data_IF_170184934278
#
_entry.id   IF_170184934278
#
_cell.length_a   1.000
_cell.length_b   1.000
_cell.length_c   1.000
_cell.angle_alpha   90.00
_cell.angle_beta   90.00
_cell.angle_gamma   90.00
#
_symmetry.space_group_name_H-M   'P 1'
#
loop_
_entity.id
_entity.type
_entity.pdbx_description
1 polymer ?
#
# COMPACT_ATOMS: atom_id res chain seq x y z
N UNK A 1 65.93 13.09 -9.99
CA UNK A 1 65.67 12.34 -9.14
C UNK A 1 64.36 11.88 -8.93
N UNK A 2 63.97 10.83 -9.09
CA UNK A 2 62.55 10.20 -9.55
C UNK A 2 61.80 9.34 -8.10
N UNK A 3 61.11 9.53 -7.45
CA UNK A 3 60.42 8.85 -6.33
C UNK A 3 59.55 8.04 -7.22
N UNK A 4 60.09 6.92 -6.87
CA UNK A 4 59.37 5.26 -7.17
C UNK A 4 58.32 4.79 -5.67
N UNK A 5 57.20 5.45 -6.31
CA UNK A 5 56.10 4.61 -5.35
C UNK A 5 56.53 3.20 -5.64
N UNK A 6 56.58 2.26 -4.06
CA UNK A 6 56.24 0.95 -4.21
C UNK A 6 55.18 0.14 -5.08
N UNK A 7 55.35 -1.41 -4.81
CA UNK A 7 54.34 -1.58 -6.15
C UNK A 7 53.49 -2.16 -5.05
N UNK A 8 52.18 -2.62 -6.06
CA UNK A 8 50.63 -2.64 -5.56
C UNK A 8 50.75 -4.04 -5.48
N UNK A 9 50.20 -4.44 -3.98
CA UNK A 9 50.40 -6.20 -3.74
C UNK A 9 48.82 -6.20 -4.45
N UNK A 10 49.27 -7.43 -5.35
CA UNK A 10 48.15 -8.14 -6.27
C UNK A 10 47.14 -8.94 -5.38
N UNK A 11 46.23 -8.58 -4.46
CA UNK A 11 45.44 -9.02 -3.95
C UNK A 11 44.41 -10.02 -4.63
N UNK A 12 44.91 -10.86 -5.20
CA UNK A 12 43.87 -12.62 -5.64
C UNK A 12 43.08 -12.40 -7.03
N UNK A 13 43.72 -13.44 -7.94
CA UNK A 13 43.03 -12.95 -9.49
C UNK A 13 41.93 -13.51 -9.55
N UNK A 14 40.93 -12.48 -10.26
CA UNK A 14 39.88 -12.74 -10.23
C UNK A 14 39.41 -13.84 -11.28
N UNK A 15 39.60 -14.57 -11.08
CA UNK A 15 39.03 -16.06 -12.22
C UNK A 15 37.74 -16.31 -11.82
N UNK A 16 36.94 -16.41 -12.34
CA UNK A 16 35.11 -16.29 -12.16
C UNK A 16 34.72 -14.83 -12.12
N UNK A 17 33.68 -14.16 -13.13
CA UNK A 17 33.31 -13.14 -13.29
C UNK A 17 31.97 -14.42 -13.18
N UNK A 18 31.16 -14.18 -11.71
CA UNK A 18 30.02 -14.64 -11.59
C UNK A 18 28.99 -14.16 -12.45
N UNK A 19 28.35 -14.64 -12.62
CA UNK A 19 27.70 -14.46 -13.82
C UNK A 19 26.32 -13.87 -13.02
N UNK A 20 25.83 -12.40 -12.61
CA UNK A 20 24.73 -12.48 -11.93
C UNK A 20 23.44 -12.93 -12.17
N UNK A 21 22.82 -13.66 -11.69
CA UNK A 21 21.91 -14.47 -12.23
C UNK A 21 20.71 -13.60 -12.26
N UNK A 22 20.58 -12.72 -13.38
CA UNK A 22 19.05 -12.23 -13.62
C UNK A 22 17.95 -12.96 -13.45
N UNK A 23 17.33 -12.85 -12.04
CA UNK A 23 16.13 -13.51 -11.99
C UNK A 23 14.78 -12.45 -12.84
N UNK A 24 14.80 -12.22 -13.95
CA UNK A 24 13.71 -11.33 -14.67
C UNK A 24 12.06 -12.10 -14.10
N UNK A 25 11.78 -13.31 -13.50
CA UNK A 25 10.67 -13.78 -13.19
C UNK A 25 10.55 -13.95 -11.41
N UNK A 26 11.75 -13.38 -10.77
CA UNK A 26 11.65 -14.04 -9.49
C UNK A 26 10.58 -13.13 -8.71
N UNK A 27 9.51 -13.46 -7.94
CA UNK A 27 8.95 -12.17 -7.07
C UNK A 27 9.82 -11.70 -6.09
N UNK A 28 9.98 -9.97 -5.57
CA UNK A 28 11.18 -9.63 -4.92
C UNK A 28 10.58 -9.83 -4.05
N UNK A 29 10.41 -10.54 -3.21
CA UNK A 29 9.82 -11.38 -1.82
C UNK A 29 11.22 -12.28 -1.63
N UNK A 30 11.85 -11.95 -0.47
CA UNK A 30 13.08 -13.16 -0.34
C UNK A 30 12.49 -14.47 0.15
N UNK A 31 12.91 -15.47 -0.37
CA UNK A 31 12.88 -16.90 -0.15
C UNK A 31 12.41 -17.74 0.98
N UNK A 32 12.83 -16.42 1.74
CA UNK A 32 12.61 -16.73 3.63
C UNK A 32 11.16 -16.61 4.04
N UNK A 33 9.87 -16.16 3.27
CA UNK A 33 8.73 -15.71 3.94
C UNK A 33 8.09 -17.48 3.44
N UNK A 34 7.10 -17.59 5.03
CA UNK A 34 6.61 -19.54 4.83
C UNK A 34 5.66 -19.15 4.10
N UNK A 35 5.46 -20.22 3.34
CA UNK A 35 4.05 -20.76 2.65
C UNK A 35 2.51 -19.88 3.23
N UNK A 36 2.22 -20.47 4.24
CA UNK A 36 1.24 -19.72 5.08
C UNK A 36 1.31 -18.13 4.72
N UNK A 37 2.81 -17.20 5.10
CA UNK A 37 3.08 -15.87 4.73
C UNK A 37 2.43 -15.15 3.20
N UNK A 38 2.65 -16.33 2.08
CA UNK A 38 2.65 -15.77 1.07
C UNK A 38 1.08 -15.81 0.98
N UNK A 39 0.77 -17.39 1.48
CA UNK A 39 -0.75 -16.96 1.39
C UNK A 39 -1.49 -16.66 1.73
N UNK A 40 -1.38 -15.59 3.15
CA UNK A 40 -2.07 -14.69 3.85
C UNK A 40 -1.77 -13.09 2.56
N UNK A 41 -1.00 -12.80 2.84
CA UNK A 41 -1.00 -11.43 1.46
C UNK A 41 -1.74 -11.68 0.33
N UNK A 42 -1.66 -12.99 -0.37
CA UNK A 42 -2.24 -13.19 -1.63
C UNK A 42 -3.67 -13.32 -1.36
N UNK A 43 -4.30 -13.46 -0.50
CA UNK A 43 -5.64 -13.44 0.49
C UNK A 43 -6.04 -12.07 0.28
N UNK A 44 -4.94 -11.37 1.24
CA UNK A 44 -5.43 -9.98 1.76
C UNK A 44 -5.63 -8.95 0.04
N UNK A 45 -4.74 -9.32 -1.15
CA UNK A 45 -4.82 -8.78 -1.84
C UNK A 45 -6.08 -8.97 -3.13
N UNK A 46 -6.68 -10.54 -2.89
CA UNK A 46 -7.41 -10.36 -4.05
C UNK A 46 -8.61 -10.31 -3.18
N UNK A 47 -9.10 -10.51 -1.94
CA UNK A 47 -10.21 -9.93 -0.90
C UNK A 47 -10.29 -7.93 -1.15
N UNK A 48 -9.31 -7.76 -0.97
CA UNK A 48 -9.11 -5.98 -1.53
C UNK A 48 -9.88 -5.97 -3.01
N UNK A 49 -9.43 -6.87 -4.02
CA UNK A 49 -10.10 -6.54 -5.47
C UNK A 49 -11.65 -7.01 -5.02
N UNK A 50 -11.87 -8.23 -4.50
CA UNK A 50 -13.81 -8.82 -4.09
C UNK A 50 -14.28 -7.48 -3.85
N UNK A 51 -14.00 -7.09 -2.48
CA UNK A 51 -14.55 -5.50 -1.85
C UNK A 51 -14.48 -4.39 -2.74
N UNK A 52 -13.90 -4.03 -3.71
CA UNK A 52 -14.09 -2.64 -4.74
C UNK A 52 -15.07 -3.37 -5.81
N UNK A 53 -14.80 -4.51 -6.15
CA UNK A 53 -15.78 -4.86 -7.29
C UNK A 53 -17.31 -5.04 -6.71
N UNK A 54 -17.53 -5.64 -5.40
CA UNK A 54 -18.58 -5.82 -4.56
C UNK A 54 -19.14 -4.05 -4.79
N UNK A 55 -18.30 -3.59 -4.21
CA UNK A 55 -18.55 -1.67 -3.99
C UNK A 55 -19.02 -0.91 -4.97
N UNK A 56 -18.30 -1.26 -6.14
CA UNK A 56 -18.51 -0.76 -7.67
C UNK A 56 -19.96 -1.30 -8.09
N UNK A 57 -20.19 -2.74 -7.79
CA UNK A 57 -21.53 -3.25 -8.39
C UNK A 57 -22.86 -2.29 -7.44
N UNK A 58 -22.68 -2.27 -6.52
CA UNK A 58 -23.38 -1.54 -5.54
C UNK A 58 -23.84 -0.21 -5.74
N UNK A 59 -22.71 0.93 -6.15
CA UNK A 59 -22.36 2.21 -6.10
C UNK A 59 -23.01 2.40 -7.65
N UNK A 60 -22.07 1.98 -8.39
CA UNK A 60 -22.42 2.22 -10.29
C UNK A 60 -23.44 1.19 -10.77
N UNK A 61 -23.89 0.37 -10.28
CA UNK A 61 -24.43 -0.94 -10.95
C UNK A 61 -23.96 -1.36 -11.73
N UNK A 62 -24.86 -3.26 -11.76
CA UNK A 62 -24.15 -4.58 -12.72
C UNK A 62 -23.89 -4.02 -14.49
N UNK A 63 -22.12 -4.19 -13.75
CA UNK A 63 -21.46 -4.09 -14.91
C UNK A 63 -21.22 -6.07 -15.36
N UNK A 64 -21.37 -6.39 -16.57
CA UNK A 64 -21.11 -7.55 -17.30
C UNK A 64 -19.59 -7.93 -16.94
N UNK A 65 -18.76 -7.14 -17.53
CA UNK A 65 -17.58 -6.98 -17.18
C UNK A 65 -16.81 -7.28 -15.52
N UNK A 66 -17.42 -6.37 -15.28
CA UNK A 66 -17.22 -6.38 -13.10
C UNK A 66 -17.47 -7.85 -12.73
N UNK A 67 -18.58 -8.20 -13.39
CA UNK A 67 -19.58 -9.13 -12.43
C UNK A 67 -18.62 -10.52 -12.78
N UNK A 68 -17.94 -10.78 -14.12
CA UNK A 68 -16.88 -11.68 -14.23
C UNK A 68 -15.98 -11.52 -14.09
N UNK A 69 -15.35 -10.80 -13.81
CA UNK A 69 -14.28 -10.40 -13.00
C UNK A 69 -14.93 -10.65 -11.43
N UNK A 70 -15.46 -10.47 -10.63
CA UNK A 70 -15.72 -10.50 -9.52
C UNK A 70 -15.47 -12.27 -9.14
N UNK A 71 -16.30 -12.78 -10.56
CA UNK A 71 -16.57 -14.45 -9.91
C UNK A 71 -15.13 -14.97 -10.34
N UNK A 72 -14.61 -14.66 -11.35
CA UNK A 72 -12.80 -15.25 -11.49
C UNK A 72 -11.91 -15.37 -10.19
N UNK A 73 -11.95 -13.96 -9.45
CA UNK A 73 -11.54 -13.70 -8.84
C UNK A 73 -12.29 -14.28 -7.33
N UNK A 74 -12.93 -14.58 -7.34
CA UNK A 74 -13.48 -15.88 -5.86
C UNK A 74 -13.45 -17.20 -6.20
N UNK A 75 -13.74 -17.57 -7.37
CA UNK A 75 -13.09 -18.84 -8.13
C UNK A 75 -11.32 -19.16 -7.58
N UNK A 76 -10.70 -18.39 -8.26
CA UNK A 76 -9.69 -18.14 -7.80
C UNK A 76 -8.96 -18.14 -6.67
N UNK A 77 -9.82 -17.64 -5.66
CA UNK A 77 -10.01 -17.50 -3.95
C UNK A 77 -9.73 -18.90 -3.84
N UNK A 78 -11.28 -19.53 -4.12
CA UNK A 78 -11.39 -20.89 -3.83
C UNK A 78 -10.80 -21.75 -3.99
N UNK A 79 -10.21 -22.07 -5.24
CA UNK A 79 -9.69 -22.71 -5.72
C UNK A 79 -7.81 -22.83 -4.58
N UNK A 80 -7.19 -21.86 -4.57
CA UNK A 80 -6.04 -20.91 -4.20
C UNK A 80 -6.41 -21.60 -2.49
N UNK A 81 -7.36 -21.92 -1.90
CA UNK A 81 -7.14 -22.14 -0.61
C UNK A 81 -7.41 -23.65 -0.51
N UNK A 82 -8.15 -24.44 -1.73
CA UNK A 82 -8.46 -25.56 -1.44
C UNK A 82 -7.20 -26.71 -1.22
N UNK A 83 -5.98 -25.93 -2.74
CA UNK A 83 -4.88 -26.56 -2.84
C UNK A 83 -3.95 -26.21 -1.76
N UNK A 84 -4.10 -25.13 -1.18
CA UNK A 84 -3.37 -24.90 0.29
C UNK A 84 -3.59 -25.98 1.26
N UNK A 85 -4.77 -25.89 1.49
CA UNK A 85 -5.59 -27.05 2.71
C UNK A 85 -5.56 -28.72 2.48
N UNK A 86 -5.10 -28.80 1.26
CA UNK A 86 -4.62 -30.49 0.19
C UNK A 86 -3.62 -30.57 0.75
N UNK A 87 -2.64 -29.55 0.75
CA UNK A 87 -1.31 -29.99 0.62
C UNK A 87 -0.97 -30.05 2.20
N UNK A 88 -1.50 -29.54 3.39
CA UNK A 88 -1.42 -29.24 5.01
C UNK A 88 -1.97 -30.01 5.30
N UNK A 89 -3.40 -31.32 5.04
CA UNK A 89 -4.19 -32.17 5.38
C UNK A 89 -3.41 -33.26 6.04
N UNK A 90 -3.20 -33.50 6.84
CA UNK A 90 -2.73 -34.78 7.46
C UNK A 90 -3.20 -35.95 7.40
N UNK A 91 -2.99 -37.04 7.01
CA UNK A 91 -3.81 -37.90 6.45
C UNK A 91 -4.51 -38.80 7.70
N UNK A 92 -4.63 -38.17 8.37
CA UNK A 92 -5.02 -39.14 9.50
C UNK A 92 -6.29 -39.20 10.39
N UNK A 93 -7.15 -37.49 10.17
CA UNK A 93 -8.46 -37.30 11.32
C UNK A 93 -9.92 -37.87 10.48
N UNK A 94 -10.32 -38.48 11.44
CA UNK A 94 -11.37 -39.42 10.43
C UNK A 94 -12.58 -38.58 10.04
N UNK A 95 -12.65 -37.77 10.43
CA UNK A 95 -14.22 -36.66 10.77
C UNK A 95 -14.44 -35.61 9.55
N UNK A 96 -13.81 -35.59 8.68
CA UNK A 96 -14.19 -34.90 7.39
C UNK A 96 -15.12 -35.44 6.04
N UNK A 97 -16.10 -35.87 6.02
CA UNK A 97 -16.81 -36.54 4.90
C UNK A 97 -17.61 -35.72 4.10
N UNK A 98 -17.84 -34.50 4.88
CA UNK A 98 -18.53 -33.26 4.33
C UNK A 98 -18.28 -32.60 3.13
N UNK A 99 -18.88 -32.59 1.98
CA UNK A 99 -19.01 -32.00 1.36
C UNK A 99 -18.35 -30.33 1.04
N UNK A 100 -17.08 -29.91 1.75
CA UNK A 100 -16.30 -29.26 2.24
C UNK A 100 -16.55 -28.46 0.53
N UNK A 101 -16.79 -27.36 0.23
CA UNK A 101 -17.05 -26.64 -1.49
C UNK A 101 -15.54 -25.50 -0.72
N UNK A 102 -14.72 -25.09 -1.82
CA UNK A 102 -14.01 -24.08 -1.88
C UNK A 102 -14.31 -22.77 -1.27
N UNK A 103 -15.59 -22.19 -1.38
CA UNK A 103 -16.09 -21.36 -0.78
C UNK A 103 -16.14 -21.31 0.93
N UNK A 104 -16.72 -22.45 1.64
CA UNK A 104 -16.62 -23.01 2.64
C UNK A 104 -15.66 -22.67 3.29
N UNK A 105 -14.53 -22.85 2.56
CA UNK A 105 -13.29 -23.09 3.21
C UNK A 105 -12.68 -21.73 3.02
N UNK A 106 -12.93 -21.23 1.98
CA UNK A 106 -12.80 -19.47 2.22
C UNK A 106 -13.59 -18.35 2.96
N UNK A 107 -14.69 -18.98 3.54
CA UNK A 107 -15.64 -18.52 4.38
C UNK A 107 -14.68 -18.73 5.81
N UNK A 108 -14.40 -20.09 6.08
CA UNK A 108 -13.65 -20.55 7.46
C UNK A 108 -12.48 -20.02 7.67
N UNK A 109 -11.72 -19.37 6.46
CA UNK A 109 -10.14 -18.72 6.44
C UNK A 109 -10.25 -17.30 7.02
N UNK A 110 -11.51 -16.62 6.02
CA UNK A 110 -12.05 -15.73 6.60
C UNK A 110 -11.63 -15.33 8.13
N UNK A 111 -13.10 -15.84 8.13
CA UNK A 111 -13.34 -15.72 9.72
C UNK A 111 -12.14 -16.07 11.20
N UNK A 112 -11.78 -17.43 10.86
CA UNK A 112 -10.58 -17.46 11.60
C UNK A 112 -9.56 -16.35 11.23
N UNK A 113 -9.25 -15.73 10.37
CA UNK A 113 -8.30 -14.65 10.16
C UNK A 113 -8.65 -13.47 10.70
N UNK A 114 -9.63 -12.73 10.68
CA UNK A 114 -10.22 -11.55 11.34
C UNK A 114 -10.18 -10.74 9.62
N UNK A 115 -10.40 -11.56 8.99
CA UNK A 115 -10.47 -11.02 7.16
C UNK A 115 -11.98 -10.60 7.32
N UNK A 116 -12.73 -11.68 7.57
CA UNK A 116 -14.09 -11.20 7.08
C UNK A 116 -14.92 -10.06 7.79
N UNK A 117 -14.21 -9.46 9.51
CA UNK A 117 -14.23 -7.86 9.42
C UNK A 117 -13.92 -6.72 8.78
N UNK A 118 -12.73 -7.50 8.48
CA UNK A 118 -11.44 -6.63 7.30
C UNK A 118 -12.34 -6.11 6.47
N UNK A 119 -13.24 -7.03 5.44
CA UNK A 119 -13.67 -6.96 4.11
C UNK A 119 -15.68 -7.03 4.27
N UNK A 120 -16.09 -5.96 5.10
CA UNK A 120 -17.34 -6.55 5.11
C UNK A 120 -18.31 -6.68 4.37
N UNK A 121 -18.18 -6.10 2.98
CA UNK A 121 -18.71 -6.18 1.92
C UNK A 121 -18.38 -7.64 0.91
N UNK A 122 -17.23 -8.05 0.79
CA UNK A 122 -17.02 -9.49 0.39
C UNK A 122 -17.67 -10.41 0.89
N UNK A 123 -17.62 -9.88 2.63
CA UNK A 123 -18.11 -11.31 4.06
C UNK A 123 -19.76 -11.51 3.89
N UNK A 124 -19.95 -9.98 3.16
CA UNK A 124 -21.78 -10.37 2.98
C UNK A 124 -21.90 -10.88 1.97
N UNK A 125 -21.29 -10.60 0.24
CA UNK A 125 -21.60 -11.20 -0.91
C UNK A 125 -21.00 -12.91 -0.94
N UNK A 126 -20.08 -13.54 0.30
CA UNK A 126 -19.84 -14.38 0.38
C UNK A 126 -20.99 -15.16 0.88
N UNK A 127 -22.06 -14.62 1.70
CA UNK A 127 -22.88 -15.36 2.19
C UNK A 127 -22.17 -15.38 4.47
N UNK A 128 -21.58 -14.68 4.54
CA UNK A 128 -21.06 -14.71 5.96
C UNK A 128 -21.59 -13.96 6.61
N UNK A 129 -22.55 -14.09 7.37
CA UNK A 129 -23.54 -13.29 8.51
C UNK A 129 -23.15 -13.09 9.77
N UNK A 130 -22.87 -11.98 9.90
CA UNK A 130 -22.89 -11.66 11.48
C UNK A 130 -21.36 -10.58 11.92
N UNK A 131 -20.99 -9.93 10.36
CA UNK A 131 -19.91 -9.01 10.59
C UNK A 131 -20.49 -7.76 11.30
N UNK A 132 -20.36 -7.53 12.33
CA UNK A 132 -20.66 -6.16 13.05
C UNK A 132 -20.34 -4.98 12.89
N UNK A 133 -20.59 -3.66 12.65
CA UNK A 133 -20.16 -2.86 11.73
C UNK A 133 -19.41 -2.20 12.38
N UNK A 134 -17.72 -2.02 12.14
CA UNK A 134 -16.65 -1.57 12.70
C UNK A 134 -16.77 -0.31 11.51
N UNK A 135 -16.89 -0.20 10.42
CA UNK A 135 -16.74 0.09 9.18
C UNK A 135 -15.46 -0.45 8.35
N UNK A 136 -15.53 -0.32 6.90
CA UNK A 136 -14.77 -1.09 6.21
C UNK A 136 -13.22 -0.07 6.59
N UNK A 137 -12.52 -1.18 7.03
CA UNK A 137 -11.11 -0.67 7.89
C UNK A 137 -10.32 -0.73 6.95
N UNK A 138 -10.14 -1.39 6.26
CA UNK A 138 -9.69 -1.97 4.42
C UNK A 138 -9.96 -0.26 3.65
N UNK A 139 -11.24 -0.24 3.47
CA UNK A 139 -11.33 1.87 2.87
C UNK A 139 -10.94 2.60 3.69
N UNK A 140 -10.76 2.71 4.90
CA UNK A 140 -10.09 3.63 5.70
C UNK A 140 -8.70 3.57 5.84
N UNK A 141 -8.30 2.44 5.25
CA UNK A 141 -6.48 2.64 5.09
C UNK A 141 -6.63 2.98 3.49
N UNK A 142 -7.30 2.40 2.54
CA UNK A 142 -7.01 2.51 1.01
C UNK A 142 -7.48 4.59 0.84
N UNK A 143 -8.34 5.23 1.54
CA UNK A 143 -8.35 6.28 1.56
C UNK A 143 -7.50 7.29 2.25
N UNK A 144 -6.86 6.82 3.11
CA UNK A 144 -5.25 7.79 3.21
C UNK A 144 -4.04 7.07 2.89
N UNK A 145 -4.13 6.30 1.99
CA UNK A 145 -2.74 5.71 0.88
C UNK A 145 -3.22 6.67 0.11
N UNK A 146 -4.17 6.47 -0.77
CA UNK A 146 -4.76 7.32 -1.63
C UNK A 146 -4.44 8.99 -1.06
N UNK A 147 -4.44 9.62 -0.18
CA UNK A 147 -4.84 10.77 0.32
C UNK A 147 -3.30 11.38 -0.08
N UNK A 148 -2.29 10.11 0.96
CA UNK A 148 -1.09 10.38 0.89
C UNK A 148 -0.30 10.28 -0.52
N UNK A 149 -0.51 9.41 -1.65
CA UNK A 149 0.00 9.20 -2.96
C UNK A 149 -0.36 10.74 -3.72
N UNK A 150 -1.54 11.47 -3.43
CA UNK A 150 -1.93 12.13 -4.08
C UNK A 150 -0.96 13.78 -3.87
N UNK A 151 -0.65 13.41 -2.40
CA UNK A 151 0.24 15.01 -1.41
C UNK A 151 1.63 13.87 -2.54
N UNK A 152 2.04 12.94 -2.59
CA UNK A 152 3.39 12.71 -3.19
C UNK A 152 3.29 13.56 -4.53
N UNK A 153 2.47 12.91 -5.29
CA UNK A 153 2.12 13.23 -6.74
C UNK A 153 2.09 14.48 -6.90
N UNK A 154 1.66 15.66 -5.81
CA UNK A 154 1.66 16.96 -6.21
C UNK A 154 2.95 17.27 -5.60
N UNK A 155 3.26 17.17 -4.84
CA UNK A 155 4.89 18.01 -4.43
C UNK A 155 5.92 17.04 -5.51
N UNK A 156 5.86 16.01 -6.48
CA UNK A 156 6.77 15.81 -7.03
C UNK A 156 6.73 16.76 -8.27
N UNK A 157 5.34 16.96 -8.72
CA UNK A 157 5.00 17.58 -9.88
C UNK A 157 4.98 19.44 -9.36
N UNK A 158 5.23 19.45 -8.32
CA UNK A 158 6.10 21.12 -8.09
C UNK A 158 7.59 21.06 -8.42
N UNK A 159 7.85 20.28 -7.74
CA UNK A 159 9.64 20.02 -8.40
C UNK A 159 9.76 19.94 -9.12
N UNK A 160 9.08 19.74 -10.37
CA UNK A 160 9.64 19.71 -11.72
C UNK A 160 9.01 20.98 -12.26
N UNK A 161 7.68 21.62 -11.75
CA UNK A 161 7.06 22.74 -12.23
C UNK A 161 7.99 23.70 -12.11
N UNK A 162 8.63 24.30 -11.08
CA UNK A 162 9.63 24.72 -10.30
C UNK A 162 10.80 25.14 -11.62
N UNK A 163 10.95 24.45 -12.02
CA UNK A 163 11.97 24.19 -13.23
C UNK A 163 11.51 24.95 -14.76
N UNK A 164 10.09 25.01 -15.10
CA UNK A 164 9.68 26.33 -15.97
C UNK A 164 10.05 27.37 -15.98
N UNK A 165 10.32 28.38 -17.45
CA UNK A 165 10.31 29.44 -17.54
C UNK A 165 8.70 30.36 -17.36
N UNK A 166 7.41 29.84 -16.81
CA UNK A 166 6.37 30.41 -16.24
C UNK A 166 5.83 29.99 -15.45
N UNK A 167 5.57 30.53 -14.40
CA UNK A 167 5.04 30.15 -13.55
C UNK A 167 3.56 30.98 -12.51
N UNK A 168 3.03 31.02 -13.52
CA UNK A 168 1.67 31.48 -13.77
C UNK A 168 0.71 30.68 -12.64
N UNK A 169 0.52 29.57 -12.74
CA UNK A 169 -0.18 28.72 -11.67
C UNK A 169 0.78 28.17 -10.42
N UNK A 170 1.82 28.88 -10.38
CA UNK A 170 2.28 28.01 -9.29
C UNK A 170 1.93 28.29 -7.48
N UNK A 171 1.12 29.52 -7.56
CA UNK A 171 0.39 30.04 -6.42
C UNK A 171 -0.86 28.68 -6.74
N UNK A 172 -1.50 28.38 -7.43
CA UNK A 172 -2.77 27.61 -7.51
C UNK A 172 -2.47 26.34 -7.22
N UNK A 173 -1.07 25.40 -7.80
CA UNK A 173 -0.76 24.33 -7.28
C UNK A 173 -0.16 23.72 -6.18
N UNK A 174 0.60 24.95 -5.46
CA UNK A 174 0.67 24.98 -3.58
C UNK A 174 -0.53 25.38 -3.06
N UNK A 175 -1.83 25.64 -3.59
CA UNK A 175 -2.72 25.58 -2.64
C UNK A 175 -3.18 23.94 -2.33
N UNK A 176 -3.44 23.56 -3.68
CA UNK A 176 -3.52 21.84 -4.20
C UNK A 176 -2.53 20.88 -3.00
N UNK A 177 -1.33 21.68 -2.90
CA UNK A 177 -0.27 20.78 -2.31
C UNK A 177 -0.96 20.95 -0.47
N UNK A 178 -1.33 22.62 -0.20
CA UNK A 178 -2.12 22.75 1.10
C UNK A 178 -3.22 22.10 1.28
N UNK A 179 -4.38 21.96 0.34
CA UNK A 179 -5.77 21.04 0.40
C UNK A 179 -4.83 19.38 0.72
N UNK A 180 -4.24 18.90 -0.45
CA UNK A 180 -3.38 17.55 -0.07
C UNK A 180 -2.83 17.16 1.42
N UNK A 181 -1.92 17.88 2.04
CA UNK A 181 -1.40 18.25 3.64
C UNK A 181 -2.48 18.22 4.34
N UNK A 182 -4.02 18.68 4.10
CA UNK A 182 -4.48 18.77 5.32
C UNK A 182 -5.67 17.18 4.94
N UNK A 183 -5.67 16.70 3.46
CA UNK A 183 -6.26 15.16 3.55
C UNK A 183 -5.03 14.32 4.15
N UNK A 184 -4.02 14.33 3.98
CA UNK A 184 -3.13 13.29 3.93
C UNK A 184 -2.89 13.33 5.61
N UNK A 185 -3.33 14.22 6.56
CA UNK A 185 -3.50 13.75 7.74
C UNK A 185 -2.69 14.58 8.79
N UNK A 186 -2.92 14.44 10.21
CA UNK A 186 -2.23 14.81 11.04
C UNK A 186 -0.71 14.90 11.02
N UNK A 187 0.02 14.10 10.38
CA UNK A 187 1.53 14.00 10.62
C UNK A 187 1.80 14.83 9.26
N UNK A 188 1.61 15.69 8.29
CA UNK A 188 1.48 16.08 7.55
C UNK A 188 1.59 17.53 8.35
N UNK A 189 0.60 18.07 8.97
CA UNK A 189 0.33 19.28 9.54
C UNK A 189 1.21 20.33 9.91
N UNK A 190 2.80 20.00 10.31
CA UNK A 190 3.65 20.54 10.28
C UNK A 190 3.96 21.22 8.61
N UNK A 191 3.86 20.88 8.04
CA UNK A 191 3.88 21.52 6.13
C UNK A 191 2.91 22.76 5.86
N UNK A 192 2.02 22.48 7.24
CA UNK A 192 0.86 24.19 6.76
C UNK A 192 1.08 25.33 7.02
N UNK A 193 2.34 25.59 7.79
CA UNK A 193 2.72 26.96 8.72
C UNK A 193 3.74 27.39 7.48
N UNK A 194 4.48 26.18 6.85
CA UNK A 194 5.44 26.63 6.11
C UNK A 194 4.77 26.95 4.58
N UNK A 195 3.72 26.51 4.51
CA UNK A 195 3.25 26.93 3.18
C UNK A 195 2.28 28.41 3.52
N UNK A 196 1.70 28.36 4.47
CA UNK A 196 1.33 29.97 4.60
C UNK A 196 2.28 31.24 4.67
N UNK A 197 3.21 30.91 5.59
CA UNK A 197 4.61 31.31 5.41
C UNK A 197 4.61 32.42 4.24
N UNK A 198 4.58 31.46 2.73
CA UNK A 198 5.63 31.89 2.29
C UNK A 198 4.32 32.19 1.07
N UNK A 199 3.42 31.77 1.14
CA UNK A 199 1.97 31.85 0.17
C UNK A 199 1.75 33.28 -0.32
N UNK A 200 1.59 33.97 0.58
CA UNK A 200 1.59 35.47 0.05
C UNK A 200 2.26 35.86 -0.95
N UNK A 201 3.97 36.06 -0.72
CA UNK A 201 4.71 36.33 -1.81
C UNK A 201 5.04 35.53 -3.14
N UNK A 202 4.66 33.89 -3.07
CA UNK A 202 4.39 33.40 -4.41
C UNK A 202 3.29 33.81 -5.10
N UNK A 203 1.98 33.64 -4.24
CA UNK A 203 1.09 34.85 -5.11
C UNK A 203 1.18 36.00 -5.90
N UNK A 204 1.46 36.79 -5.18
CA UNK A 204 1.92 38.32 -5.93
C UNK A 204 2.78 37.86 -7.28
N UNK A 205 3.97 37.31 -6.80
CA UNK A 205 4.93 36.61 -7.68
C UNK A 205 3.93 36.08 -9.27
N UNK A 206 3.46 35.35 -8.76
CA UNK A 206 2.85 34.62 -10.03
C UNK A 206 1.24 35.39 -10.80
N UNK A 207 1.41 36.62 -9.66
CA UNK A 207 -0.12 37.34 -10.56
C UNK A 207 0.48 38.42 -11.13
N UNK A 208 2.01 38.77 -11.22
CA UNK A 208 2.94 39.84 -11.43
C UNK A 208 2.93 40.48 -13.02
N UNK A 209 2.85 39.21 -13.68
CA UNK A 209 2.62 39.28 -15.36
C UNK A 209 2.03 38.51 -15.89
N UNK A 210 1.84 38.20 -17.28
CA UNK A 210 1.25 37.23 -17.96
C UNK A 210 2.24 35.74 -17.92
N UNK A 211 3.48 35.88 -18.23
CA UNK A 211 4.89 35.01 -17.96
C UNK A 211 5.50 35.20 -16.51
N UNK A 212 4.98 34.92 -15.50
CA UNK A 212 5.31 35.05 -14.25
C UNK A 212 6.72 34.20 -13.99
N UNK A 213 8.02 34.90 -13.45
CA UNK A 213 9.12 34.04 -13.47
C UNK A 213 9.64 34.37 -11.71
N UNK A 214 9.76 32.94 -11.16
CA UNK A 214 9.68 32.70 -9.33
C UNK A 214 11.19 33.24 -9.05
N UNK A 215 11.46 33.84 -7.88
CA UNK A 215 12.80 34.43 -7.94
C UNK A 215 13.56 33.04 -7.16
N UNK A 216 14.94 33.19 -7.16
CA UNK A 216 15.13 31.97 -6.89
C UNK A 216 14.85 31.62 -5.27
N UNK A 217 15.14 32.61 -5.03
CA UNK A 217 14.53 32.20 -3.15
C UNK A 217 13.14 31.36 -3.25
N UNK A 218 12.29 31.53 -3.79
CA UNK A 218 10.90 31.03 -3.54
C UNK A 218 10.90 29.54 -4.68
N UNK A 219 11.61 29.67 -5.92
CA UNK A 219 11.66 28.35 -5.91
C UNK A 219 13.05 27.30 -5.01
N UNK A 220 13.62 27.68 -4.28
CA UNK A 220 14.12 26.85 -3.17
C UNK A 220 13.38 26.49 -2.44
N UNK A 221 13.02 27.71 -2.04
CA UNK A 221 11.68 27.17 -0.78
C UNK A 221 10.72 26.08 -0.54
N UNK A 222 9.97 26.08 -2.41
CA UNK A 222 9.19 25.57 -2.58
C UNK A 222 10.06 23.63 -3.33
N UNK A 223 11.20 23.89 -3.72
CA UNK A 223 12.39 22.67 -4.14
C UNK A 223 11.92 21.96 -2.31
N UNK A 224 12.73 22.93 -1.64
CA UNK A 224 13.08 22.32 -0.37
C UNK A 224 11.52 21.67 0.61
N UNK A 225 10.57 22.32 0.40
CA UNK A 225 8.97 21.62 1.10
C UNK A 225 8.95 20.66 0.50
N UNK A 226 8.90 20.50 -0.77
CA UNK A 226 7.94 19.28 -1.58
C UNK A 226 9.44 18.28 -1.45
N UNK A 227 10.57 18.12 -0.99
CA UNK A 227 11.80 17.22 -0.52
C UNK A 227 11.29 16.91 0.60
N UNK A 228 11.04 17.72 1.20
CA UNK A 228 10.76 17.21 2.76
C UNK A 228 9.26 16.15 2.87
N UNK A 229 8.59 16.45 2.50
CA UNK A 229 7.17 16.06 2.76
C UNK A 229 7.62 14.99 1.16
N UNK A 230 8.16 14.52 0.27
CA UNK A 230 8.35 13.32 -0.38
C UNK A 230 8.82 12.26 0.75
N UNK A 231 9.93 13.12 1.22
CA UNK A 231 10.76 12.23 1.81
C UNK A 231 10.36 11.48 3.26
N UNK A 232 9.39 12.29 4.00
CA UNK A 232 8.49 11.82 4.80
C UNK A 232 7.38 10.84 4.57
N UNK A 233 7.27 11.09 3.40
CA UNK A 233 5.46 10.03 3.08
C UNK A 233 6.46 8.49 2.90
N UNK A 234 7.52 8.92 1.88
CA UNK A 234 7.62 7.81 1.21
C UNK A 234 8.96 6.92 2.64
N UNK A 235 9.38 7.41 3.68
CA UNK A 235 10.23 7.17 4.47
C UNK A 235 10.47 7.61 5.62
N UNK A 236 9.10 7.59 6.22
CA UNK A 236 9.40 8.06 7.74
C UNK A 236 9.34 6.43 8.69
N UNK A 237 9.44 5.45 7.92
CA UNK A 237 9.48 4.20 8.45
C UNK A 237 8.38 3.67 9.25
N UNK A 238 7.64 4.62 9.54
CA UNK A 238 6.42 4.38 10.43
C UNK A 238 5.56 3.42 10.26
N UNK A 239 5.30 2.42 11.38
CA UNK A 239 4.29 1.56 11.69
C UNK A 239 2.91 1.85 11.23
N UNK A 240 1.93 1.18 9.95
CA UNK A 240 1.18 1.56 9.21
C UNK A 240 0.08 1.36 10.39
N UNK A 241 0.05 0.80 11.77
CA UNK A 241 -1.08 1.09 12.97
C UNK A 241 -0.40 2.87 13.46
N UNK A 242 0.37 3.51 13.35
CA UNK A 242 0.75 4.81 13.44
C UNK A 242 0.36 5.67 12.56
N UNK A 243 0.49 5.45 10.94
CA UNK A 243 0.07 6.00 10.04
C UNK A 243 -1.45 6.28 9.79
N UNK A 244 -1.98 4.85 10.22
CA UNK A 244 -3.75 4.31 10.41
C UNK A 244 -4.36 3.84 11.77
N UNK A 245 -4.57 4.79 12.76
CA UNK A 245 -5.20 3.72 13.88
C UNK A 245 -6.26 3.40 13.62
N UNK A 246 -7.21 3.61 12.19
CA UNK A 246 -8.05 2.73 11.86
C UNK A 246 -7.89 1.58 11.30
N UNK A 247 -6.70 1.51 10.52
CA UNK A 247 -6.02 0.46 10.18
C UNK A 247 -5.18 -0.96 10.92
N UNK A 248 -5.32 -0.48 12.02
CA UNK A 248 -4.71 -1.30 13.04
C UNK A 248 -4.96 -2.85 13.03
N UNK A 249 -5.80 -3.13 12.67
CA UNK A 249 -6.47 -4.77 12.13
C UNK A 249 -5.74 -5.25 11.20
N UNK A 250 -4.96 -4.88 10.04
CA UNK A 250 -4.70 -4.50 8.97
C UNK A 250 -3.06 -5.02 9.65
N UNK A 251 -2.65 -4.03 10.46
CA UNK A 251 -1.37 -4.26 10.75
C UNK A 251 -1.45 -5.57 11.91
N UNK A 252 -2.13 -5.67 12.55
CA UNK A 252 -2.46 -7.19 13.23
C UNK A 252 -2.11 -8.37 12.24
N UNK A 253 -3.41 -8.16 11.38
CA UNK A 253 -3.13 -9.38 10.67
C UNK A 253 -2.26 -10.10 9.39
N UNK A 254 -1.25 -8.56 9.18
CA UNK A 254 0.05 -8.94 8.58
C UNK A 254 1.00 -9.61 9.54
N UNK A 255 0.85 -8.99 11.22
CA UNK A 255 1.96 -9.70 11.80
C UNK A 255 1.56 -10.82 12.28
N UNK A 256 0.38 -11.35 12.41
CA UNK A 256 -0.55 -12.86 12.57
C UNK A 256 0.40 -13.81 11.69
N UNK A 257 0.00 -13.55 10.13
CA UNK A 257 0.23 -14.03 8.90
C UNK A 257 2.09 -14.56 9.05
N UNK A 258 2.54 -12.89 9.29
CA UNK A 258 3.84 -13.02 9.56
C UNK A 258 4.60 -14.00 10.53
N UNK A 259 3.69 -14.19 11.87
CA UNK A 259 4.49 -15.06 12.67
C UNK A 259 3.90 -16.35 12.80
N UNK A 260 3.10 -16.90 12.01
CA UNK A 260 2.36 -18.06 12.00
C UNK A 260 1.24 -18.65 12.63
N UNK A 261 0.93 -17.76 13.84
CA UNK A 261 -0.04 -18.09 14.60
C UNK A 261 -1.63 -17.47 14.52
N UNK A 262 -2.34 -18.67 13.34
CA UNK A 262 -3.71 -18.16 12.94
C UNK A 262 -4.37 -19.68 13.85
N UNK A 263 -3.78 -20.01 14.56
CA UNK A 263 -4.22 -21.41 15.46
C UNK A 263 -5.07 -21.38 16.51
N UNK A 264 -4.89 -20.04 17.23
CA UNK A 264 -5.06 -19.95 18.97
C UNK A 264 -6.09 -18.97 19.71
N UNK A 265 -6.85 -18.85 18.13
CA UNK A 265 -8.46 -17.69 18.64
C UNK A 265 -9.57 -18.12 18.68
N UNK A 266 -9.64 -19.52 17.72
CA UNK A 266 -10.90 -20.17 17.50
C UNK A 266 -11.95 -21.19 19.21
N UNK A 267 -10.85 -21.19 20.69
CA UNK A 267 -11.65 -21.77 21.48
C UNK A 267 -11.50 -20.52 22.13
N UNK A 268 -11.92 -18.99 22.71
CA UNK A 268 -11.85 -18.36 23.48
C UNK A 268 -13.70 -17.11 22.92
N UNK A 269 -14.13 -17.89 22.40
CA UNK A 269 -15.78 -17.41 22.47
C UNK A 269 -17.20 -18.56 22.75
N UNK A 270 -17.21 -18.23 24.11
CA UNK A 270 -18.51 -19.69 24.16
C UNK A 270 -19.46 -19.61 23.76
#
# INVERSE_FOLDING_TARGET
MILESPPLVNLTPLTEIHEVPIHIRNPIHPNSASKHKRLGLQMLNELSRVEMFVTRIETVGKHEETNAELARTIAHLEQTLYAYEAENKNPGHPDDQENTTGRMILQRYMIRTGLAEMFPKSSEYLGIEHVIPGGSFIEAHFRQMSSINQLVSIALQLQNDVRLTNHKYMAHQTALLYQCINQAGPQFSKYKARVEENFNALKEVSNTSEEPYLPIELQAWLSDLTTDIVADALFSGRPMAQQTPEAAHLSDYINRVSSGNVDEVADTSA
#
